data_IF_993091612083
#
_entry.id   IF_993091612083
#
_cell.length_a   1.000
_cell.length_b   1.000
_cell.length_c   1.000
_cell.angle_alpha   90.00
_cell.angle_beta   90.00
_cell.angle_gamma   90.00
#
_symmetry.space_group_name_H-M   'P 1'
#
loop_
_entity.id
_entity.type
_entity.pdbx_description
1 polymer ?
#
# COMPACT_ATOMS: atom_id res chain seq x y z
N UNK A 1 -16.27 -13.33 18.30
CA UNK A 1 -16.46 -11.89 17.61
C UNK A 1 -14.90 -11.52 17.15
N UNK A 2 -13.81 -11.64 16.37
CA UNK A 2 -12.68 -11.60 15.75
C UNK A 2 -12.00 -10.24 16.29
N UNK A 3 -10.97 -10.21 16.98
CA UNK A 3 -9.81 -9.17 17.85
C UNK A 3 -9.75 -8.18 16.76
N UNK A 4 -9.54 -8.69 14.91
CA UNK A 4 -9.33 -7.72 14.03
C UNK A 4 -9.68 -6.88 13.85
N UNK A 5 -10.85 -6.42 14.45
CA UNK A 5 -11.92 -5.18 14.05
C UNK A 5 -11.55 -4.48 15.07
N UNK A 6 -10.87 -4.55 16.13
CA UNK A 6 -10.35 -3.46 17.07
C UNK A 6 -9.48 -2.83 16.81
N UNK A 7 -8.12 -3.00 15.76
CA UNK A 7 -7.22 -2.35 15.39
C UNK A 7 -7.12 -0.83 14.60
N UNK A 8 -8.42 -0.52 13.75
CA UNK A 8 -8.51 0.60 12.66
C UNK A 8 -9.17 1.26 13.72
N UNK A 9 -10.05 1.42 14.68
CA UNK A 9 -10.09 2.33 15.72
C UNK A 9 -9.19 3.45 16.16
N UNK A 10 -7.80 2.62 15.80
CA UNK A 10 -6.96 3.90 16.41
C UNK A 10 -5.43 4.53 15.72
N UNK A 11 -6.55 4.17 14.29
CA UNK A 11 -5.49 4.53 12.78
C UNK A 11 -5.53 6.03 13.48
N UNK A 12 -4.30 6.59 13.39
CA UNK A 12 -3.43 7.67 13.40
C UNK A 12 -4.54 8.39 11.88
N UNK A 13 -4.84 9.61 11.74
CA UNK A 13 -5.10 10.20 10.72
C UNK A 13 -4.19 10.54 9.41
N UNK A 14 -4.80 9.10 8.63
CA UNK A 14 -3.77 8.69 7.02
C UNK A 14 -4.64 9.68 6.02
N UNK A 15 -3.52 10.25 4.98
CA UNK A 15 -4.10 10.76 3.96
C UNK A 15 -4.25 9.97 2.91
N UNK A 16 -5.02 9.74 1.94
CA UNK A 16 -5.27 8.99 1.01
C UNK A 16 -4.78 9.20 -0.50
N UNK A 17 -2.99 8.95 -0.83
CA UNK A 17 -2.59 9.53 -2.20
C UNK A 17 -2.41 9.23 -2.95
N UNK A 18 -2.69 7.35 -3.16
CA UNK A 18 -2.57 7.04 -4.36
C UNK A 18 -3.62 5.46 -3.82
N UNK A 19 -5.44 5.87 -4.67
CA UNK A 19 -6.27 4.85 -4.54
C UNK A 19 -5.64 3.04 -4.99
N UNK A 20 -6.20 2.55 -3.90
CA UNK A 20 -5.91 0.81 -4.22
C UNK A 20 -6.82 -0.02 -5.27
N UNK A 21 -6.40 -0.23 -6.26
CA UNK A 21 -6.48 -0.69 -7.57
C UNK A 21 -5.58 -1.53 -7.82
N UNK A 22 -6.53 -2.55 -8.49
CA UNK A 22 -5.56 -3.44 -9.13
C UNK A 22 -4.85 -3.16 -10.24
N UNK A 23 -3.75 -4.13 -10.30
CA UNK A 23 -2.51 -3.12 -10.71
C UNK A 23 -2.06 -4.54 -11.73
N UNK A 24 -1.78 -4.51 -13.06
CA UNK A 24 -1.41 -5.70 -13.70
C UNK A 24 0.45 -5.58 -13.69
N UNK A 25 0.87 -5.33 -12.78
CA UNK A 25 2.23 -5.42 -12.20
C UNK A 25 3.20 -6.76 -12.68
N UNK A 26 2.81 -8.23 -12.94
CA UNK A 26 3.33 -8.87 -13.21
C UNK A 26 3.39 -8.92 -14.75
N UNK A 27 3.01 -7.98 -15.64
CA UNK A 27 3.38 -7.85 -16.75
C UNK A 27 4.53 -6.80 -17.31
N UNK A 28 4.03 -5.63 -16.51
CA UNK A 28 5.24 -4.60 -16.74
C UNK A 28 5.25 -4.12 -15.20
N UNK A 29 6.81 -3.80 -15.05
CA UNK A 29 7.17 -2.87 -13.38
C UNK A 29 6.37 -1.48 -13.39
N UNK A 30 5.76 -1.42 -12.50
CA UNK A 30 5.09 -0.08 -11.70
C UNK A 30 5.77 0.56 -11.51
N UNK A 31 6.12 1.70 -11.22
CA UNK A 31 6.70 3.05 -10.91
C UNK A 31 5.68 4.26 -10.75
N UNK A 32 6.55 5.15 -9.55
CA UNK A 32 5.78 6.46 -9.56
C UNK A 32 6.34 7.24 -8.36
N UNK A 33 6.30 8.07 -8.09
CA UNK A 33 6.95 9.31 -7.00
C UNK A 33 6.13 10.43 -6.64
N UNK A 34 6.14 10.54 -5.25
CA UNK A 34 5.53 11.71 -4.69
C UNK A 34 5.92 12.70 -3.84
N UNK A 35 6.11 13.95 -4.15
CA UNK A 35 6.55 15.39 -3.39
C UNK A 35 6.12 15.29 -1.61
N UNK A 36 7.21 15.03 -0.84
CA UNK A 36 6.67 15.06 0.71
C UNK A 36 5.73 16.28 0.89
N UNK A 37 4.60 16.07 1.17
CA UNK A 37 3.75 16.90 1.86
C UNK A 37 3.88 17.37 2.94
N UNK A 38 4.81 16.80 3.92
CA UNK A 38 5.32 17.43 5.20
C UNK A 38 6.36 16.24 6.29
N UNK A 39 6.42 16.30 6.98
CA UNK A 39 7.09 15.07 7.61
C UNK A 39 6.01 13.83 8.34
N UNK A 40 6.58 13.04 8.18
CA UNK A 40 5.13 11.67 8.25
C UNK A 40 5.70 10.10 7.79
N UNK A 41 4.88 9.00 7.58
CA UNK A 41 5.32 8.19 7.23
C UNK A 41 4.39 7.34 5.82
N UNK A 42 4.78 7.69 4.73
CA UNK A 42 4.85 6.32 3.90
C UNK A 42 3.82 5.35 4.08
N UNK A 43 2.48 5.02 3.72
CA UNK A 43 1.90 3.31 4.13
C UNK A 43 1.86 2.64 2.90
N UNK A 44 2.89 2.00 2.13
CA UNK A 44 2.40 1.35 1.05
C UNK A 44 1.51 0.45 1.20
N UNK A 45 0.17 -0.03 0.56
CA UNK A 45 -0.84 -1.14 1.01
C UNK A 45 -0.60 -2.17 -0.07
N UNK A 46 0.35 -3.44 -0.23
CA UNK A 46 -0.26 -4.35 -1.24
C UNK A 46 -1.59 -5.09 -0.89
N UNK A 47 -2.57 -5.01 -1.89
CA UNK A 47 -3.48 -5.71 -0.80
C UNK A 47 -3.56 -6.59 -2.25
N UNK A 48 -3.73 -8.16 -1.41
CA UNK A 48 -4.07 -9.63 -1.74
C UNK A 48 -5.81 -10.02 -1.23
N UNK A 49 -6.39 -9.07 -1.21
CA UNK A 49 -7.36 -9.28 -0.61
C UNK A 49 -8.55 -10.20 -1.10
N UNK A 50 -8.00 -9.84 -2.37
CA UNK A 50 -9.46 -10.70 -3.16
C UNK A 50 -8.91 -12.17 -3.82
N UNK A 51 -7.58 -12.56 -3.29
CA UNK A 51 -7.24 -13.91 -4.08
C UNK A 51 -7.70 -14.43 -3.31
N UNK A 52 -8.35 -16.10 -3.36
CA UNK A 52 -8.66 -16.78 -2.87
C UNK A 52 -8.04 -17.83 -2.36
N UNK A 53 -7.58 -18.40 -3.43
CA UNK A 53 -5.63 -19.41 -2.99
C UNK A 53 -4.90 -18.80 -3.34
N UNK A 54 -4.24 -18.11 -4.15
CA UNK A 54 -2.81 -17.50 -4.79
C UNK A 54 -2.60 -16.49 -3.66
N UNK A 55 -1.26 -16.96 -2.97
CA UNK A 55 -0.25 -15.69 -2.75
C UNK A 55 0.23 -15.30 -4.03
N UNK A 56 1.22 -14.05 -3.33
CA UNK A 56 2.11 -13.05 -4.40
C UNK A 56 3.04 -12.71 -4.05
N UNK A 57 4.00 -13.40 -4.97
CA UNK A 57 5.45 -12.68 -4.44
C UNK A 57 5.49 -11.22 -5.27
N UNK A 58 6.34 -10.00 -4.13
CA UNK A 58 6.08 -8.83 -4.53
C UNK A 58 7.55 -8.39 -4.40
N UNK A 59 8.13 -8.30 -5.41
CA UNK A 59 9.02 -7.17 -5.36
C UNK A 59 9.10 -6.10 -5.91
N UNK A 60 9.91 -4.72 -4.97
CA UNK A 60 9.37 -3.34 -4.36
C UNK A 60 10.53 -3.16 -3.70
N UNK A 61 10.79 -1.43 -4.36
CA UNK A 61 11.79 -1.16 -4.77
C UNK A 61 11.98 0.50 -4.26
N UNK A 62 12.33 1.55 -2.89
CA UNK A 62 11.79 2.76 -2.39
C UNK A 62 13.48 3.28 -2.50
N UNK A 63 13.05 4.51 -3.05
CA UNK A 63 13.96 5.81 -3.15
C UNK A 63 13.20 7.07 -2.67
N UNK A 64 14.22 7.63 -2.23
CA UNK A 64 14.35 8.96 -1.50
C UNK A 64 14.68 9.70 -2.93
N UNK A 65 14.08 10.49 -3.53
CA UNK A 65 14.38 11.82 -4.21
C UNK A 65 15.06 12.68 -3.69
N UNK A 66 16.07 13.60 -4.32
CA UNK A 66 16.89 14.97 -4.01
C UNK A 66 15.58 15.58 -4.36
#
# INVERSE_FOLDING_TARGET
>A
MSSRSRKLANALPTDELIPIYRRDCHTEVYCGSHQYPGCGVYVLKFDNSFSLWRSKWLYYRIFYGK
#
